data_IF_737447762068
#
_entry.id   IF_737447762068
#
_cell.length_a   1.000
_cell.length_b   1.000
_cell.length_c   1.000
_cell.angle_alpha   90.00
_cell.angle_beta   90.00
_cell.angle_gamma   90.00
#
_symmetry.space_group_name_H-M   'P 1'
#
loop_
_entity.id
_entity.type
_entity.pdbx_description
1 polymer ?
#
# COMPACT_ATOMS: atom_id res chain seq x y z
N UNK A 1 -9.11 3.84 -14.62
CA UNK A 1 -8.44 5.36 -14.51
C UNK A 1 -6.81 4.87 -14.29
N UNK A 2 -6.55 5.26 -12.83
CA UNK A 2 -4.83 4.97 -12.66
C UNK A 2 -4.77 3.74 -12.67
N UNK A 3 -5.64 2.65 -12.11
CA UNK A 3 -4.59 0.99 -11.93
C UNK A 3 -5.74 -0.03 -13.32
N UNK A 4 -6.00 0.88 -14.52
CA UNK A 4 -6.12 -0.05 -15.45
C UNK A 4 -5.64 -1.16 -15.76
N UNK A 5 -4.07 -0.47 -15.49
CA UNK A 5 -3.01 -1.82 -15.97
C UNK A 5 -2.76 -2.94 -15.26
N UNK A 6 -2.97 -2.22 -13.81
CA UNK A 6 -2.72 -2.60 -12.39
C UNK A 6 -3.83 -4.37 -12.98
N UNK A 7 -4.99 -3.76 -13.16
CA UNK A 7 -6.18 -4.71 -13.36
C UNK A 7 -5.85 -5.79 -14.35
N UNK A 8 -5.49 -5.05 -15.59
CA UNK A 8 -5.27 -6.08 -16.74
C UNK A 8 -4.06 -7.73 -16.22
N UNK A 9 -3.11 -6.75 -15.75
CA UNK A 9 -2.28 -7.58 -15.37
C UNK A 9 -2.62 -8.72 -14.14
N UNK A 10 -3.77 -8.49 -13.10
CA UNK A 10 -4.08 -9.10 -12.11
C UNK A 10 -4.70 -10.17 -12.80
N UNK A 11 -5.93 -9.76 -13.65
CA UNK A 11 -6.58 -10.40 -14.56
C UNK A 11 -6.17 -11.13 -15.30
N UNK A 12 -4.84 -11.42 -16.25
CA UNK A 12 -4.06 -12.15 -16.95
C UNK A 12 -3.90 -13.33 -15.88
N UNK A 13 -3.46 -13.46 -14.48
CA UNK A 13 -3.58 -14.35 -13.57
C UNK A 13 -4.56 -15.34 -13.22
N UNK A 14 -5.73 -15.06 -13.29
CA UNK A 14 -7.47 -15.68 -13.18
C UNK A 14 -7.24 -16.10 -11.90
N UNK A 15 -6.77 -15.31 -10.80
CA UNK A 15 -7.06 -16.18 -9.36
C UNK A 15 -8.58 -15.45 -8.75
N UNK A 16 -8.95 -15.96 -7.64
CA UNK A 16 -10.32 -15.51 -7.33
C UNK A 16 -10.38 -14.00 -7.04
N UNK A 17 -11.56 -13.47 -7.47
CA UNK A 17 -11.65 -11.96 -7.56
C UNK A 17 -11.42 -11.65 -6.04
N UNK A 18 -10.70 -9.97 -6.17
CA UNK A 18 -10.40 -9.39 -4.74
C UNK A 18 -11.83 -8.81 -4.00
N UNK A 19 -11.41 -9.16 -3.18
CA UNK A 19 -12.70 -8.72 -2.14
C UNK A 19 -12.45 -7.06 -1.90
N UNK A 20 -13.27 -6.09 -2.81
CA UNK A 20 -13.25 -4.86 -2.39
C UNK A 20 -13.81 -4.22 -1.06
N UNK A 21 -13.40 -2.67 -0.68
CA UNK A 21 -13.93 -1.80 0.62
C UNK A 21 -15.28 -1.25 -0.42
N UNK A 22 -16.33 -0.84 0.56
CA UNK A 22 -17.35 -0.03 -0.11
C UNK A 22 -16.72 1.22 -0.01
N UNK A 23 -17.72 2.15 -0.77
CA UNK A 23 -17.56 3.22 -0.77
C UNK A 23 -17.60 4.36 1.08
N UNK A 24 -18.49 3.84 1.79
CA UNK A 24 -18.54 3.52 3.29
C UNK A 24 -17.22 3.35 4.12
N UNK A 25 -16.21 2.57 3.87
CA UNK A 25 -15.18 2.17 4.26
C UNK A 25 -14.01 2.74 3.80
N UNK A 26 -13.88 3.69 2.50
CA UNK A 26 -13.12 4.23 2.39
C UNK A 26 -13.28 5.72 2.98
N UNK A 27 -14.58 5.93 3.10
CA UNK A 27 -15.05 7.19 4.44
C UNK A 27 -14.70 7.13 5.54
N UNK A 28 -14.48 6.18 5.80
CA UNK A 28 -14.39 5.98 7.34
C UNK A 28 -12.99 5.80 7.28
N UNK A 29 -11.83 5.70 6.83
CA UNK A 29 -10.46 5.85 6.38
C UNK A 29 -10.14 7.04 6.45
N UNK A 30 -10.75 8.05 5.75
CA UNK A 30 -10.02 9.22 5.51
C UNK A 30 -11.37 10.07 6.71
N UNK A 31 -12.03 9.86 7.26
CA UNK A 31 -12.49 10.06 8.79
C UNK A 31 -11.28 10.05 9.72
N UNK A 32 -11.04 8.86 10.29
CA UNK A 32 -10.00 8.12 10.48
C UNK A 32 -8.76 9.36 10.76
N UNK A 33 -8.44 9.19 9.53
CA UNK A 33 -6.65 9.68 9.15
C UNK A 33 -6.78 11.75 9.33
N UNK A 34 -7.78 12.06 8.89
CA UNK A 34 -8.46 13.26 8.82
C UNK A 34 -7.72 13.85 7.36
N UNK A 35 -7.81 12.66 6.54
CA UNK A 35 -6.99 13.02 5.50
C UNK A 35 -7.76 12.75 4.23
N UNK A 36 -7.71 13.31 2.93
CA UNK A 36 -8.36 12.72 1.39
C UNK A 36 -7.77 11.58 1.14
N UNK A 37 -8.14 10.67 0.62
CA UNK A 37 -7.27 9.78 0.46
C UNK A 37 -7.20 10.50 -1.46
N UNK A 38 -5.97 10.12 -1.88
CA UNK A 38 -5.44 9.97 -3.27
C UNK A 38 -6.31 9.21 -4.51
N UNK A 39 -6.54 9.65 -5.30
CA UNK A 39 -7.38 8.88 -6.31
C UNK A 39 -7.22 7.45 -6.36
N UNK A 40 -6.30 7.18 -7.07
CA UNK A 40 -5.62 6.00 -7.29
C UNK A 40 -5.40 4.74 -6.25
N UNK A 41 -5.32 5.72 -4.61
CA UNK A 41 -5.39 4.64 -3.56
C UNK A 41 -7.03 4.00 -3.18
N UNK A 42 -8.19 5.47 -3.12
CA UNK A 42 -9.34 5.12 -3.58
C UNK A 42 -9.65 3.88 -4.36
N UNK A 43 -9.18 3.67 -6.03
CA UNK A 43 -9.17 2.57 -6.76
C UNK A 43 -9.04 1.64 -6.41
N UNK A 44 -7.50 1.84 -5.43
CA UNK A 44 -7.41 0.27 -5.18
C UNK A 44 -8.11 -0.59 -4.45
N UNK A 45 -8.00 0.44 -3.01
CA UNK A 45 -9.52 0.15 -2.01
C UNK A 45 -10.70 -0.49 -2.63
N UNK A 46 -11.59 0.62 -3.14
CA UNK A 46 -12.56 -0.34 -3.84
C UNK A 46 -12.59 -1.50 -4.56
N UNK A 47 -11.51 -1.92 -5.26
CA UNK A 47 -10.72 -3.38 -6.26
C UNK A 47 -10.48 -4.11 -4.98
N UNK A 48 -9.59 -4.33 -4.43
CA UNK A 48 -9.19 -5.10 -3.34
C UNK A 48 -8.79 -4.86 -1.95
N UNK A 49 -9.50 -3.86 -1.36
CA UNK A 49 -9.09 -3.31 -0.08
C UNK A 49 -9.28 -4.04 0.89
N UNK A 50 -9.94 -5.16 0.63
CA UNK A 50 -10.56 -6.04 1.92
C UNK A 50 -10.03 -7.15 1.80
N UNK A 51 -9.54 -7.80 1.01
CA UNK A 51 -8.96 -9.13 0.77
C UNK A 51 -8.43 -9.16 -0.75
N UNK A 52 -7.10 -10.16 -1.10
CA UNK A 52 -6.47 -10.77 -2.81
C UNK A 52 -5.82 -11.79 -2.26
N UNK A 53 -6.08 -12.75 -2.26
CA UNK A 53 -5.64 -13.92 -2.44
C UNK A 53 -4.53 -13.92 -2.48
N UNK A 54 -3.57 -13.98 -4.07
CA UNK A 54 -2.31 -13.50 -4.00
C UNK A 54 -1.65 -12.41 -3.12
N UNK A 55 -1.79 -11.54 -2.84
CA UNK A 55 -1.61 -10.50 -1.69
C UNK A 55 -1.45 -11.18 0.05
N UNK A 56 -1.44 -12.32 0.34
CA UNK A 56 -1.37 -12.53 1.58
C UNK A 56 -0.31 -12.47 2.24
N UNK A 57 0.05 -12.48 3.61
CA UNK A 57 1.09 -12.40 4.49
C UNK A 57 1.87 -10.81 4.17
N UNK A 58 0.66 -9.92 4.22
CA UNK A 58 1.45 -8.64 4.01
C UNK A 58 0.34 -7.96 5.04
N UNK A 59 0.55 -6.79 5.82
CA UNK A 59 -0.45 -5.77 5.90
C UNK A 59 -0.89 -4.77 5.13
N UNK A 60 -1.18 -5.00 4.33
CA UNK A 60 -1.54 -4.09 2.64
C UNK A 60 -2.86 -3.97 2.60
N UNK A 61 -3.90 -4.60 3.54
CA UNK A 61 -5.14 -4.50 3.18
C UNK A 61 -6.01 -2.91 4.24
N UNK A 62 -7.10 -2.79 4.19
CA UNK A 62 -8.32 -2.27 5.08
C UNK A 62 -8.01 -1.89 6.28
N UNK A 63 -7.97 -3.19 7.20
CA UNK A 63 -8.08 -2.97 8.72
C UNK A 63 -6.94 -2.69 9.08
N UNK A 64 -5.45 -3.08 8.42
CA UNK A 64 -4.15 -2.40 8.68
C UNK A 64 -4.22 -0.84 9.19
N UNK A 65 -5.00 -0.19 7.77
CA UNK A 65 -4.34 1.73 8.00
C UNK A 65 -5.05 2.08 8.88
N UNK A 66 -5.95 1.33 10.16
CA UNK A 66 -5.94 2.08 11.26
C UNK A 66 -4.67 1.85 11.97
N UNK A 67 -3.90 1.07 12.35
CA UNK A 67 -2.95 1.04 12.84
C UNK A 67 -1.45 1.09 12.70
N UNK A 68 -1.65 1.27 10.94
CA UNK A 68 -0.05 1.13 10.78
C UNK A 68 0.90 2.37 11.18
N UNK A 69 0.17 3.68 10.82
CA UNK A 69 1.24 4.94 11.45
C UNK A 69 1.60 4.51 12.60
N UNK A 70 0.82 3.98 13.71
CA UNK A 70 1.24 3.98 15.30
C UNK A 70 2.52 3.01 14.82
N UNK A 71 2.55 1.81 14.32
CA UNK A 71 3.75 1.10 14.08
C UNK A 71 4.94 1.18 13.51
N UNK A 72 4.99 2.41 12.30
CA UNK A 72 5.72 3.21 11.56
C UNK A 72 6.11 3.84 12.41
N UNK A 73 5.43 4.76 13.47
CA UNK A 73 6.42 5.61 14.44
C UNK A 73 7.29 4.94 15.52
N UNK A 74 6.68 3.61 15.78
CA UNK A 74 7.42 2.42 16.67
C UNK A 74 8.24 2.20 16.00
N UNK A 75 8.30 2.05 14.98
CA UNK A 75 9.95 1.64 14.19
C UNK A 75 10.65 2.27 13.94
N UNK A 76 10.50 3.16 13.69
CA UNK A 76 11.38 4.63 13.63
C UNK A 76 11.96 5.19 15.05
N UNK A 77 11.10 5.53 16.00
CA UNK A 77 11.50 5.46 17.15
C UNK A 77 12.71 4.49 17.93
N UNK A 78 12.64 3.35 17.32
CA UNK A 78 13.15 2.04 17.99
C UNK A 78 14.72 1.94 16.74
N UNK A 79 14.62 2.51 15.59
CA UNK A 79 15.99 3.04 14.63
C UNK A 79 16.20 4.21 14.52
N UNK A 80 17.44 4.16 14.17
CA UNK A 80 18.64 5.42 14.24
C UNK A 80 17.74 6.13 12.63
N UNK A 81 16.16 6.43 12.38
CA UNK A 81 15.46 6.91 11.16
C UNK A 81 15.82 8.90 11.75
N UNK A 82 16.21 9.46 10.29
CA UNK A 82 16.95 11.30 10.67
C UNK A 82 15.90 11.47 9.91
N UNK A 83 14.57 11.63 9.87
CA UNK A 83 13.31 11.96 9.03
C UNK A 83 12.16 11.97 9.91
N UNK A 84 11.60 12.89 9.49
CA UNK A 84 9.66 12.84 10.71
C UNK A 84 9.38 12.09 9.61
N UNK A 85 7.90 11.41 10.04
CA UNK A 85 6.67 10.61 9.06
C UNK A 85 5.54 12.23 8.91
N UNK A 86 5.70 12.68 7.37
CA UNK A 86 4.56 13.63 7.38
C UNK A 86 3.14 13.68 7.95
N UNK A 87 2.99 14.39 8.68
CA UNK A 87 1.18 14.34 8.53
C UNK A 87 0.31 14.17 7.74
N UNK A 88 0.52 13.92 6.47
CA UNK A 88 -0.56 13.56 5.41
C UNK A 88 0.29 12.14 4.70
N UNK A 89 0.91 11.45 5.61
CA UNK A 89 1.55 10.37 5.35
C UNK A 89 0.41 9.20 5.45
N UNK A 90 0.14 8.68 4.32
CA UNK A 90 -0.69 7.12 4.86
C UNK A 90 -0.60 6.18 4.65
N UNK A 91 0.37 5.39 5.20
CA UNK A 91 0.93 4.12 5.68
C UNK A 91 0.17 3.18 5.24
N UNK A 92 0.31 2.57 3.94
CA UNK A 92 -0.58 1.25 3.59
C UNK A 92 0.02 -0.16 3.50
N UNK A 93 1.78 0.37 3.92
CA UNK A 93 2.15 -1.34 3.74
C UNK A 93 3.09 -1.32 5.05
N UNK A 94 3.18 -2.58 5.66
CA UNK A 94 4.20 -2.74 6.95
C UNK A 94 4.74 -4.30 6.57
N UNK A 95 6.10 -5.07 6.86
CA UNK A 95 6.02 -6.53 6.99
C UNK A 95 7.25 -6.59 7.96
N UNK A 96 6.58 -7.72 8.67
CA UNK A 96 7.19 -7.72 9.87
C UNK A 96 7.96 -6.93 10.69
N UNK A 97 6.92 -5.85 11.04
CA UNK A 97 7.05 -4.92 11.84
C UNK A 97 8.53 -4.18 11.74
N UNK A 98 9.35 -4.14 10.69
CA UNK A 98 10.59 -3.88 10.34
C UNK A 98 10.97 -2.81 9.12
N UNK A 99 9.97 -2.78 8.54
CA UNK A 99 9.46 -2.03 7.18
C UNK A 99 8.57 -1.69 6.88
N UNK A 100 8.06 -0.22 6.46
CA UNK A 100 6.77 0.22 5.81
C UNK A 100 7.16 0.99 4.53
N UNK A 101 5.80 1.14 4.23
CA UNK A 101 5.51 2.26 2.88
C UNK A 101 4.72 3.13 2.94
N UNK A 102 4.90 4.12 2.61
CA UNK A 102 4.01 5.18 2.89
C UNK A 102 3.42 6.14 1.32
N UNK A 103 2.27 6.60 1.44
CA UNK A 103 2.15 7.41 0.16
C UNK A 103 1.73 8.90 0.92
N UNK A 104 1.73 10.17 0.03
CA UNK A 104 1.13 11.32 1.08
C UNK A 104 -0.14 12.26 0.20
N UNK A 105 -0.78 12.29 0.70
CA UNK A 105 -2.56 12.71 0.34
C UNK A 105 -2.48 14.40 -0.69
N UNK A 106 -1.04 14.97 -0.11
CA UNK A 106 -0.66 16.27 -0.94
C UNK A 106 0.23 16.42 -2.44
N UNK A 107 0.39 14.68 -2.23
CA UNK A 107 1.16 14.91 -3.60
C UNK A 107 0.46 14.20 -4.80
N UNK A 108 -0.75 14.47 -4.82
CA UNK A 108 -1.85 14.42 -6.37
C UNK A 108 -2.49 12.99 -6.33
N UNK A 109 -2.93 12.87 -7.54
CA UNK A 109 -4.31 11.52 -7.62
C UNK A 109 -3.35 10.10 -7.40
N UNK A 110 -1.85 10.13 -7.89
CA UNK A 110 -1.46 8.50 -8.24
C UNK A 110 0.10 9.30 -7.66
N UNK A 111 0.12 9.29 -6.08
CA UNK A 111 1.54 9.82 -5.74
C UNK A 111 2.41 9.00 -5.49
N UNK A 112 4.14 9.67 -5.21
CA UNK A 112 4.84 9.00 -5.00
C UNK A 112 4.75 7.66 -3.81
N UNK A 113 5.73 6.60 -3.97
CA UNK A 113 5.95 5.42 -2.73
C UNK A 113 6.95 5.64 -2.33
N UNK A 114 6.86 5.80 -0.95
CA UNK A 114 8.30 5.74 0.12
C UNK A 114 8.20 4.59 0.43
N UNK A 115 10.28 4.48 1.17
CA UNK A 115 9.91 3.33 1.84
C UNK A 115 10.87 3.78 2.92
N UNK A 116 10.85 2.74 4.02
CA UNK A 116 11.46 2.75 5.13
C UNK A 116 11.99 1.14 5.84
N UNK A 117 13.09 0.83 5.61
CA UNK A 117 13.64 -0.01 6.27
C UNK A 117 14.28 -0.38 7.05
N UNK A 118 14.66 1.08 8.47
CA UNK A 118 15.18 0.96 9.26
C UNK A 118 16.69 1.02 8.66
N UNK A 119 17.58 0.10 7.59
CA UNK A 119 18.85 0.24 7.74
C UNK A 119 19.47 1.69 6.90
N UNK A 120 18.62 2.08 6.18
CA UNK A 120 18.82 2.99 5.68
C UNK A 120 18.63 4.87 6.83
N UNK A 121 18.99 5.25 7.14
CA UNK A 121 18.00 6.37 7.90
C UNK A 121 17.71 7.15 7.54
N UNK A 122 17.46 7.14 6.52
CA UNK A 122 16.23 8.28 5.40
C UNK A 122 15.05 7.72 4.80
N UNK A 123 14.00 8.20 4.65
CA UNK A 123 13.16 7.83 3.44
C UNK A 123 14.08 7.21 1.65
N UNK A 124 13.21 6.65 1.36
CA UNK A 124 13.95 6.13 -0.26
C UNK A 124 12.46 6.16 -0.82
N UNK A 125 12.27 6.26 -2.15
CA UNK A 125 11.17 6.81 -3.23
C UNK A 125 11.39 5.67 -4.08
N UNK A 126 10.78 4.25 -4.05
CA UNK A 126 10.99 2.98 -5.17
C UNK A 126 10.36 3.23 -6.18
N UNK A 127 8.93 4.25 -5.97
CA UNK A 127 8.41 4.59 -6.97
C UNK A 127 8.12 5.59 -6.93
N UNK A 128 7.35 5.92 -8.39
CA UNK A 128 6.87 7.93 -8.34
C UNK A 128 5.44 7.29 -8.60
N UNK A 129 5.04 6.85 -8.95
CA UNK A 129 3.33 6.43 -8.32
C UNK A 129 2.68 5.24 -7.95
N UNK A 130 1.93 5.49 -7.82
CA UNK A 130 1.23 4.47 -6.82
C UNK A 130 0.70 3.15 -7.52
N UNK A 131 0.40 4.01 -8.88
CA UNK A 131 -0.02 2.41 -9.68
C UNK A 131 0.74 1.85 -10.53
N UNK A 132 2.31 2.40 -10.28
CA UNK A 132 3.59 1.87 -11.09
C UNK A 132 3.52 0.44 -9.61
N UNK A 133 4.00 0.96 -8.36
CA UNK A 133 4.20 0.24 -6.88
C UNK A 133 3.19 -1.13 -7.52
N UNK A 134 1.84 -0.84 -7.08
CA UNK A 134 0.71 -2.19 -7.77
C UNK A 134 1.16 -2.62 -8.70
N UNK A 135 1.53 -2.63 -10.02
CA UNK A 135 1.75 -3.17 -10.75
C UNK A 135 2.84 -3.85 -11.09
N UNK A 136 3.79 -3.69 -10.48
CA UNK A 136 5.30 -4.12 -10.08
C UNK A 136 4.93 -5.01 -8.91
N UNK A 137 3.94 -4.76 -7.78
CA UNK A 137 3.84 -5.73 -6.85
C UNK A 137 3.01 -6.72 -7.68
N UNK A 138 2.29 -6.65 -7.72
CA UNK A 138 1.02 -7.81 -8.26
C UNK A 138 2.03 -8.52 -9.73
N UNK A 139 2.85 -8.27 -10.65
CA UNK A 139 3.38 -9.13 -11.60
C UNK A 139 4.38 -9.49 -10.35
N UNK A 140 5.20 -9.51 -9.53
CA UNK A 140 6.16 -9.95 -8.60
C UNK A 140 5.24 -10.95 -8.11
N UNK A 141 4.05 -11.17 -7.39
CA UNK A 141 3.13 -12.04 -6.90
C UNK A 141 2.79 -13.08 -7.49
N UNK A 142 2.63 -13.02 -9.00
CA UNK A 142 1.84 -13.94 -10.14
C UNK A 142 3.35 -14.50 -10.28
N UNK A 143 4.55 -14.12 -10.66
CA UNK A 143 5.56 -14.73 -10.72
C UNK A 143 6.60 -15.65 -9.89
N UNK A 144 5.59 -15.23 -8.45
CA UNK A 144 6.28 -16.40 -6.98
C UNK A 144 5.27 -17.55 -7.21
N UNK A 145 3.47 -17.38 -8.02
CA UNK A 145 2.55 -18.23 -7.64
C UNK A 145 2.85 -19.12 -8.42
N UNK A 146 3.32 -18.56 -9.88
CA UNK A 146 3.95 -19.70 -10.83
C UNK A 146 5.24 -20.62 -10.53
N UNK A 147 5.90 -20.18 -10.05
CA UNK A 147 7.37 -20.58 -9.18
C UNK A 147 6.69 -21.58 -8.39
N UNK A 148 6.21 -21.85 -7.76
CA UNK A 148 5.40 -22.67 -6.62
C UNK A 148 4.48 -23.93 -7.30
N UNK A 149 4.12 -23.53 -8.42
CA UNK A 149 3.53 -24.65 -9.29
C UNK A 149 3.34 -25.33 -10.10
N UNK A 150 4.95 -25.32 -10.21
CA UNK A 150 6.34 -25.87 -10.83
C UNK A 150 6.49 -27.19 -9.95
#
# INVERSE_FOLDING_TARGET
MYLEKAKQIFFSFREKPPAPCTQEQVEQVEQFLHLKLPVAFVEYLLWMGQWADMMRGSDFFYWPLFDLREGAETLMAHTECQETLPQDAIVFFMHGGNRFMFIRASEGDDPPVYFYGGKNPYFTKPFDHFSSYLETTIEWFIKMARKNRE
#
